data_IF_440666179398
#
_entry.id   IF_440666179398
#
_cell.length_a   1.000
_cell.length_b   1.000
_cell.length_c   1.000
_cell.angle_alpha   90.00
_cell.angle_beta   90.00
_cell.angle_gamma   90.00
#
_symmetry.space_group_name_H-M   'P 1'
#
loop_
_entity.id
_entity.type
_entity.pdbx_description
1 polymer ?
#
# COMPACT_ATOMS: atom_id res chain seq x y z
N UNK A 1 -4.28 -7.37 8.31
CA UNK A 1 -5.42 -6.91 9.38
C UNK A 1 -5.65 -7.70 10.37
N UNK A 2 -5.99 -9.26 10.13
CA UNK A 2 -6.51 -10.52 11.26
C UNK A 2 -4.70 -10.25 12.37
N UNK A 3 -3.76 -10.88 12.21
CA UNK A 3 -2.26 -11.07 12.55
C UNK A 3 -2.13 -10.04 13.12
N UNK A 4 -2.44 -8.61 13.48
CA UNK A 4 -1.77 -7.27 13.92
C UNK A 4 -3.46 -6.79 14.63
N UNK A 5 -4.26 -7.54 14.77
CA UNK A 5 -5.28 -7.33 15.50
C UNK A 5 -5.69 -6.29 16.81
N UNK A 6 -4.59 -6.76 17.66
CA UNK A 6 -4.21 -6.44 18.92
C UNK A 6 -3.97 -4.73 19.10
N UNK A 7 -3.40 -4.73 18.28
CA UNK A 7 -2.63 -2.66 17.34
C UNK A 7 -3.84 -2.50 17.02
N UNK A 8 -5.02 -2.77 16.25
CA UNK A 8 -6.00 -2.05 15.63
C UNK A 8 -6.94 -1.58 17.11
N UNK A 9 -6.86 -2.79 18.06
CA UNK A 9 -8.03 -2.68 19.37
C UNK A 9 -6.97 -1.21 20.13
N UNK A 10 -5.35 -1.39 20.16
CA UNK A 10 -4.93 -0.36 21.02
C UNK A 10 -5.25 0.42 20.33
N UNK A 11 -4.76 0.99 19.39
CA UNK A 11 -4.85 2.33 18.37
C UNK A 11 -6.66 2.97 19.17
N UNK A 12 -7.57 1.92 19.01
CA UNK A 12 -9.18 2.39 18.81
C UNK A 12 -9.25 2.70 20.14
N UNK A 13 -8.68 2.48 21.12
CA UNK A 13 -8.73 2.68 22.70
C UNK A 13 -7.93 3.73 22.87
N UNK A 14 -6.88 4.16 22.41
CA UNK A 14 -5.93 5.29 22.50
C UNK A 14 -6.79 6.51 22.06
N UNK A 15 -7.20 6.54 20.67
CA UNK A 15 -8.28 7.11 20.09
C UNK A 15 -9.58 7.49 20.48
N UNK A 16 -10.31 6.96 21.06
CA UNK A 16 -12.06 6.68 21.99
C UNK A 16 -11.57 6.97 22.70
N UNK A 17 -10.43 6.67 23.49
CA UNK A 17 -10.62 6.00 25.66
C UNK A 17 -11.38 5.23 25.56
N UNK A 18 -11.94 4.03 24.80
CA UNK A 18 -12.77 3.24 25.05
C UNK A 18 -12.17 2.17 24.30
N UNK A 19 -12.49 0.41 24.83
CA UNK A 19 -12.49 -0.67 24.23
C UNK A 19 -12.97 -0.85 22.72
N UNK A 20 -12.63 -1.38 21.65
CA UNK A 20 -13.01 -1.82 20.37
C UNK A 20 -14.20 -2.87 21.09
N UNK A 21 -15.36 -2.86 20.62
CA UNK A 21 -16.29 -3.54 20.65
C UNK A 21 -16.65 -4.33 19.57
N UNK A 22 -16.26 -5.70 19.73
CA UNK A 22 -15.91 -6.48 18.50
C UNK A 22 -17.32 -7.25 18.62
N UNK A 23 -17.72 -7.52 17.24
CA UNK A 23 -18.70 -8.60 16.89
C UNK A 23 -18.47 -9.84 16.02
N UNK A 24 -17.26 -9.43 15.51
CA UNK A 24 -16.63 -10.27 14.68
C UNK A 24 -15.33 -11.21 15.70
N UNK A 25 -15.02 -12.10 15.16
CA UNK A 25 -13.99 -13.04 15.40
C UNK A 25 -12.60 -12.21 16.34
N UNK A 26 -12.27 -10.90 15.33
CA UNK A 26 -11.02 -10.04 16.23
C UNK A 26 -11.52 -8.99 15.57
N UNK A 27 -10.38 -7.73 15.49
CA UNK A 27 -10.45 -6.62 15.22
C UNK A 27 -9.87 -6.17 14.11
N UNK A 28 -9.18 -6.94 13.42
CA UNK A 28 -9.31 -7.14 12.08
C UNK A 28 -10.10 -7.63 10.96
N UNK A 29 -11.31 -8.02 11.55
CA UNK A 29 -12.52 -8.66 10.85
C UNK A 29 -13.31 -7.44 11.02
N UNK A 30 -13.83 -6.65 12.16
CA UNK A 30 -14.76 -6.18 12.46
C UNK A 30 -14.16 -4.52 12.17
N UNK A 31 -12.74 -4.79 11.48
CA UNK A 31 -12.37 -3.32 11.04
C UNK A 31 -12.92 -3.24 9.15
N UNK A 32 -12.51 -4.32 8.93
CA UNK A 32 -13.41 -4.94 7.06
C UNK A 32 -14.55 -4.51 7.20
N UNK A 33 -15.94 -5.40 8.09
CA UNK A 33 -17.09 -4.71 8.24
C UNK A 33 -17.34 -3.90 7.99
N UNK A 34 -16.88 -2.91 9.12
CA UNK A 34 -17.02 -1.30 9.52
C UNK A 34 -16.83 -0.74 8.09
N UNK A 35 -15.37 -0.78 7.57
CA UNK A 35 -14.89 -0.28 6.28
C UNK A 35 -16.28 -0.92 4.99
N UNK A 36 -16.96 -1.98 5.04
CA UNK A 36 -17.89 -2.67 4.30
C UNK A 36 -18.97 -1.92 4.34
N UNK A 37 -19.24 -1.32 5.63
CA UNK A 37 -20.54 -0.51 5.67
C UNK A 37 -20.81 0.80 5.68
N UNK A 38 -19.28 1.04 5.15
CA UNK A 38 -19.11 2.69 5.13
C UNK A 38 -19.30 2.89 3.16
N UNK A 39 -19.82 1.80 2.70
CA UNK A 39 -20.31 1.62 1.20
C UNK A 39 -19.06 2.46 0.56
N UNK A 40 -17.64 1.54 0.65
CA UNK A 40 -16.72 1.73 0.04
C UNK A 40 -16.70 2.19 -1.91
N UNK A 41 -16.31 3.25 -2.48
CA UNK A 41 -16.60 3.44 -3.67
C UNK A 41 -15.35 2.55 -4.58
N UNK A 42 -15.58 1.17 -5.39
CA UNK A 42 -14.25 0.49 -5.43
C UNK A 42 -14.23 1.11 -7.36
N UNK A 43 -12.93 1.24 -7.54
CA UNK A 43 -12.50 1.67 -9.18
C UNK A 43 -11.51 0.23 -9.65
N UNK A 44 -11.43 0.45 -10.76
CA UNK A 44 -10.72 -0.58 -11.49
C UNK A 44 -9.03 -0.64 -11.34
N UNK A 45 -9.45 1.12 -11.61
CA UNK A 45 -7.46 1.43 -11.31
C UNK A 45 -6.93 2.50 -10.06
N UNK A 46 -6.36 2.48 -10.01
CA UNK A 46 -5.35 3.32 -8.74
C UNK A 46 -5.40 4.53 -8.97
N UNK A 47 -5.23 5.04 -10.39
CA UNK A 47 -5.30 6.42 -11.29
C UNK A 47 -6.78 6.98 -11.02
N UNK A 48 -7.52 6.23 -11.51
CA UNK A 48 -9.02 6.65 -11.11
C UNK A 48 -9.60 7.15 -9.66
N UNK A 49 -8.73 6.18 -8.49
CA UNK A 49 -8.97 6.78 -7.12
C UNK A 49 -7.99 7.71 -6.85
N UNK A 50 -6.66 8.08 -7.60
CA UNK A 50 -6.52 9.63 -7.39
C UNK A 50 -6.82 10.57 -7.76
N UNK A 51 -7.74 10.45 -8.75
CA UNK A 51 -8.20 11.47 -9.49
C UNK A 51 -9.44 11.87 -8.55
N UNK A 52 -10.43 11.10 -8.29
CA UNK A 52 -11.50 10.64 -7.22
C UNK A 52 -10.74 11.52 -5.55
N UNK A 53 -9.89 11.06 -5.29
CA UNK A 53 -9.47 12.47 -4.09
C UNK A 53 -8.89 13.23 -4.41
N UNK A 54 -7.82 13.15 -5.26
CA UNK A 54 -7.16 14.49 -5.29
C UNK A 54 -7.41 15.48 -6.39
N UNK A 55 -8.67 15.71 -6.41
CA UNK A 55 -9.45 16.61 -7.27
C UNK A 55 -10.14 18.17 -6.56
N UNK A 56 -9.17 18.64 -6.80
CA UNK A 56 -9.38 20.26 -6.18
C UNK A 56 -10.99 20.92 -5.93
N UNK A 57 -11.07 21.32 -4.97
CA UNK A 57 -12.38 22.20 -4.81
C UNK A 57 -13.40 21.34 -4.42
N UNK A 58 -13.28 20.35 -3.61
CA UNK A 58 -14.01 19.35 -2.97
C UNK A 58 -14.23 20.05 -1.35
N UNK A 59 -15.93 20.33 -1.19
CA UNK A 59 -16.35 20.66 0.38
C UNK A 59 -15.65 19.32 1.35
N UNK A 60 -15.53 17.73 0.93
CA UNK A 60 -14.66 17.30 1.97
C UNK A 60 -14.24 16.19 0.43
N UNK A 61 -12.30 15.85 1.17
CA UNK A 61 -11.85 15.37 0.39
C UNK A 61 -12.20 13.60 0.57
N UNK A 62 -12.14 12.80 0.03
CA UNK A 62 -12.25 11.39 0.08
C UNK A 62 -11.10 10.76 0.66
N UNK A 63 -10.94 9.66 1.21
CA UNK A 63 -9.99 8.76 1.71
C UNK A 63 -10.15 8.06 0.62
N UNK A 64 -9.04 7.31 -0.36
CA UNK A 64 -8.30 6.62 -1.14
C UNK A 64 -7.06 5.69 -0.48
N UNK A 65 -7.08 4.49 -1.18
CA UNK A 65 -6.37 3.61 -1.22
C UNK A 65 -5.49 3.28 -2.74
N UNK A 66 -4.73 3.70 -2.69
CA UNK A 66 -3.47 3.96 -3.67
C UNK A 66 -2.09 3.58 -3.92
N UNK A 67 -1.91 3.15 -5.01
CA UNK A 67 -0.19 3.40 -5.03
C UNK A 67 0.53 4.59 -4.60
N UNK A 68 1.88 4.60 -3.97
CA UNK A 68 2.16 6.15 -3.62
C UNK A 68 2.87 6.98 -4.15
N UNK A 69 2.95 6.21 -5.77
CA UNK A 69 3.44 6.47 -7.19
C UNK A 69 2.58 7.66 -8.00
N UNK A 70 1.70 7.52 -7.15
CA UNK A 70 0.12 8.47 -8.11
C UNK A 70 0.34 9.74 -7.49
N UNK A 71 1.39 10.49 -6.57
CA UNK A 71 1.52 11.04 -6.34
C UNK A 71 2.10 12.55 -6.95
N UNK A 72 2.90 11.71 -8.17
CA UNK A 72 3.23 12.21 -9.59
C UNK A 72 1.84 12.98 -9.92
N UNK A 73 0.82 12.81 -9.93
CA UNK A 73 0.05 13.51 -10.61
C UNK A 73 -0.63 14.81 -9.95
N UNK A 74 0.11 15.15 -8.84
CA UNK A 74 -0.44 16.21 -8.52
C UNK A 74 0.15 17.49 -9.40
N UNK A 75 1.54 17.15 -10.35
CA UNK A 75 2.32 17.80 -10.92
C UNK A 75 1.75 17.77 -11.94
N UNK A 76 1.30 16.57 -12.35
CA UNK A 76 0.78 16.43 -14.22
C UNK A 76 -0.55 16.79 -14.50
N UNK A 77 -1.30 16.34 -13.19
CA UNK A 77 -2.86 16.54 -13.40
C UNK A 77 -3.56 17.67 -12.55
N UNK A 78 -2.83 18.44 -12.21
CA UNK A 78 -2.82 19.40 -11.05
C UNK A 78 -3.75 19.28 -9.54
N UNK A 79 -3.35 17.80 -9.26
CA UNK A 79 -4.33 17.39 -8.25
C UNK A 79 -3.21 17.91 -6.76
N UNK A 80 -4.32 17.32 -5.62
CA UNK A 80 -3.88 18.06 -4.35
C UNK A 80 -3.90 16.68 -3.25
N UNK A 81 -3.57 15.42 -3.69
CA UNK A 81 -2.78 14.44 -3.24
C UNK A 81 -1.90 14.44 -1.77
N UNK A 82 -2.28 14.14 -0.75
CA UNK A 82 -1.19 14.10 0.62
C UNK A 82 -1.60 12.52 1.25
N UNK A 83 -0.30 12.58 1.93
CA UNK A 83 -0.47 10.89 2.88
C UNK A 83 -1.29 11.56 3.95
N UNK A 84 -2.07 10.29 4.29
CA UNK A 84 -2.64 10.52 5.47
C UNK A 84 -2.15 9.94 6.80
N UNK A 85 -1.80 10.83 7.97
CA UNK A 85 -1.20 9.93 9.18
C UNK A 85 -2.24 9.07 9.81
N UNK A 86 -2.06 7.88 9.73
CA UNK A 86 -3.12 7.53 10.20
C UNK A 86 -2.86 6.31 10.86
N UNK A 87 -3.22 5.79 12.29
CA UNK A 87 -2.49 4.99 12.83
C UNK A 87 -3.48 3.69 13.55
N UNK A 88 -2.86 2.14 13.47
CA UNK A 88 -1.79 2.28 13.72
C UNK A 88 -1.22 1.73 11.90
N UNK A 89 -1.37 1.91 10.73
CA UNK A 89 -0.85 1.58 9.68
C UNK A 89 -1.02 2.62 8.86
N UNK A 90 -0.17 2.98 8.32
CA UNK A 90 0.31 4.55 7.04
C UNK A 90 -0.37 3.74 5.84
N UNK A 91 -0.59 2.23 5.48
CA UNK A 91 -0.47 1.74 4.23
C UNK A 91 -0.21 -0.16 4.69
N UNK A 92 0.16 -0.19 3.24
CA UNK A 92 0.30 -1.80 2.56
C UNK A 92 1.64 -1.54 2.27
N UNK A 93 3.04 -2.63 3.04
CA UNK A 93 3.69 -2.97 1.98
C UNK A 93 3.40 -4.11 0.90
N UNK A 94 3.34 -3.69 -0.69
CA UNK A 94 3.21 -4.33 -1.33
C UNK A 94 4.27 -5.01 -2.21
N UNK A 95 5.22 -5.91 -1.90
CA UNK A 95 6.12 -6.42 -2.74
C UNK A 95 6.26 -6.99 -4.55
N UNK A 96 6.59 -5.91 -5.49
CA UNK A 96 7.10 -6.14 -6.38
C UNK A 96 8.25 -7.19 -6.70
N UNK A 97 7.71 -8.28 -7.38
CA UNK A 97 9.33 -9.66 -7.59
C UNK A 97 9.03 -9.34 -8.42
N UNK A 98 10.77 -9.60 -9.53
CA UNK A 98 10.91 -10.08 -10.50
C UNK A 98 11.64 -11.50 -10.83
N UNK A 99 11.12 -12.31 -11.74
CA UNK A 99 11.26 -13.89 -11.84
C UNK A 99 11.87 -14.07 -13.44
N UNK A 100 12.90 -14.89 -13.38
CA UNK A 100 13.14 -15.63 -15.36
C UNK A 100 12.38 -16.81 -15.46
N UNK A 101 11.54 -16.38 -15.92
CA UNK A 101 10.60 -17.90 -16.70
C UNK A 101 12.12 -18.98 -16.71
N UNK A 102 11.16 -20.33 -16.33
CA UNK A 102 11.86 -21.45 -16.64
C UNK A 102 11.57 -21.62 -18.60
N UNK A 103 13.25 -22.25 -19.31
CA UNK A 103 12.88 -22.10 -20.31
C UNK A 103 12.94 -20.83 -20.73
N UNK A 104 13.40 -19.71 -20.88
CA UNK A 104 13.45 -18.27 -21.09
C UNK A 104 14.72 -18.33 -22.00
N UNK A 105 14.47 -18.32 -23.74
CA UNK A 105 15.29 -18.19 -24.31
C UNK A 105 16.74 -17.26 -24.53
N UNK A 106 16.13 -16.22 -23.83
CA UNK A 106 17.90 -15.50 -23.01
C UNK A 106 18.23 -15.39 -21.74
N UNK A 107 18.13 -16.52 -21.19
CA UNK A 107 18.30 -15.79 -19.47
C UNK A 107 19.14 -15.13 -19.07
N UNK A 108 20.66 -15.67 -19.54
CA UNK A 108 21.52 -14.66 -19.54
C UNK A 108 20.77 -13.25 -19.36
N UNK A 109 20.69 -12.10 -20.49
CA UNK A 109 20.01 -10.99 -20.63
C UNK A 109 18.77 -11.16 -19.30
N UNK A 110 18.03 -11.93 -19.44
CA UNK A 110 17.07 -11.46 -18.13
C UNK A 110 17.75 -11.64 -16.83
N UNK A 111 18.86 -12.01 -16.62
CA UNK A 111 20.03 -12.08 -15.58
C UNK A 111 20.54 -10.70 -15.02
N UNK A 112 21.18 -10.16 -16.43
CA UNK A 112 21.80 -8.79 -16.74
C UNK A 112 20.56 -7.83 -16.20
N UNK A 113 19.57 -8.00 -16.77
CA UNK A 113 18.43 -7.10 -16.35
C UNK A 113 18.20 -6.95 -14.72
N UNK A 114 17.94 -8.06 -14.58
CA UNK A 114 17.66 -8.34 -12.46
C UNK A 114 18.80 -7.16 -12.18
N UNK A 115 20.24 -7.90 -12.39
CA UNK A 115 21.17 -6.98 -11.90
C UNK A 115 21.36 -5.39 -11.61
N UNK A 116 20.60 -5.24 -12.96
CA UNK A 116 20.78 -3.62 -13.63
C UNK A 116 19.48 -2.83 -12.73
N UNK A 117 18.36 -3.26 -12.42
CA UNK A 117 17.35 -2.84 -11.70
C UNK A 117 18.07 -2.68 -10.38
N UNK A 118 18.77 -3.73 -10.01
CA UNK A 118 19.35 -3.18 -8.51
C UNK A 118 20.28 -2.46 -8.23
N UNK A 119 21.16 -2.00 -9.11
CA UNK A 119 21.77 -0.72 -9.00
C UNK A 119 21.25 0.84 -9.49
N UNK A 120 21.98 1.79 -8.54
CA UNK A 120 21.39 3.06 -8.32
C UNK A 120 20.38 3.77 -9.85
N UNK A 121 21.33 3.24 -10.63
CA UNK A 121 20.96 3.86 -12.44
C UNK A 121 19.53 3.44 -12.61
N UNK A 122 19.54 1.79 -12.31
CA UNK A 122 18.65 0.69 -12.94
C UNK A 122 17.28 1.43 -11.72
N UNK A 123 17.79 1.60 -10.53
CA UNK A 123 16.73 1.63 -9.82
C UNK A 123 15.52 2.85 -9.69
N UNK A 124 16.39 4.10 -10.44
CA UNK A 124 15.78 5.26 -10.35
C UNK A 124 14.87 5.76 -10.82
N UNK A 125 13.99 5.20 -12.41
CA UNK A 125 13.24 5.57 -12.59
C UNK A 125 12.00 5.02 -11.58
N UNK A 126 12.09 3.65 -10.81
CA UNK A 126 10.97 3.40 -10.01
C UNK A 126 11.32 3.96 -8.88
N UNK A 127 12.60 3.95 -8.25
CA UNK A 127 12.37 5.12 -6.53
C UNK A 127 11.94 6.12 -6.86
N UNK A 128 11.81 7.15 -8.07
CA UNK A 128 12.18 8.73 -8.05
C UNK A 128 10.68 8.66 -8.54
N UNK A 129 10.68 8.35 -9.74
CA UNK A 129 9.40 8.62 -10.80
C UNK A 129 8.22 8.10 -10.29
N UNK A 130 8.33 6.67 -9.81
CA UNK A 130 7.46 5.47 -9.30
C UNK A 130 6.45 5.92 -8.09
N UNK A 131 7.78 6.05 -6.97
CA UNK A 131 8.08 5.95 -5.90
C UNK A 131 8.03 4.99 -5.38
N UNK A 132 8.74 3.91 -5.56
CA UNK A 132 8.73 2.50 -5.48
C UNK A 132 9.80 2.78 -4.32
N UNK A 133 10.31 1.94 -3.22
CA UNK A 133 11.46 1.41 -3.00
C UNK A 133 12.32 0.16 -3.48
N UNK A 134 13.59 0.25 -3.47
CA UNK A 134 14.36 -1.00 -3.51
C UNK A 134 14.68 -1.77 -2.63
N UNK A 135 14.81 -3.11 -3.03
CA UNK A 135 15.02 -3.98 -2.13
C UNK A 135 16.28 -4.03 -1.67
N UNK A 136 17.67 -3.52 -2.15
CA UNK A 136 18.88 -3.33 -2.44
C UNK A 136 19.07 -2.37 -0.90
N UNK A 137 19.31 -2.43 -0.16
CA UNK A 137 19.23 -1.71 0.96
C UNK A 137 20.80 -0.56 1.20
N UNK A 138 21.52 -1.18 -0.08
CA UNK A 138 22.71 -0.21 -0.32
C UNK A 138 22.57 1.05 -0.91
N UNK A 139 21.12 0.84 -1.33
CA UNK A 139 20.20 2.13 -1.98
C UNK A 139 19.56 3.32 -1.69
N UNK A 140 20.42 4.44 -1.62
CA UNK A 140 19.64 5.23 -0.83
C UNK A 140 18.42 5.70 -1.92
N UNK A 141 17.34 6.19 -0.90
CA UNK A 141 16.27 7.30 -1.65
C UNK A 141 16.42 7.92 -2.70
N UNK A 142 15.83 7.74 -3.88
CA UNK A 142 16.01 8.97 -4.89
C UNK A 142 16.18 10.33 -4.61
N UNK A 143 16.51 11.45 -4.82
CA UNK A 143 16.64 12.90 -4.11
C UNK A 143 15.07 13.49 -4.38
N UNK A 144 14.70 12.81 -5.60
CA UNK A 144 13.34 13.52 -6.52
C UNK A 144 12.31 12.90 -5.85
N UNK A 145 12.33 11.49 -4.71
CA UNK A 145 11.36 11.39 -3.87
C UNK A 145 10.80 11.92 -2.76
N UNK A 146 9.60 12.70 -2.70
CA UNK A 146 9.73 13.39 -1.61
C UNK A 146 8.99 12.70 -0.38
N UNK A 147 8.88 11.56 -0.41
CA UNK A 147 8.30 10.63 0.58
C UNK A 147 9.66 10.38 1.63
N UNK A 148 9.03 9.49 2.81
CA UNK A 148 9.72 9.05 3.83
C UNK A 148 11.01 8.02 3.06
N UNK A 149 11.60 7.93 3.50
CA UNK A 149 13.03 7.00 3.31
C UNK A 149 11.94 5.52 3.87
N UNK A 150 12.44 3.88 3.14
CA UNK A 150 11.92 2.81 3.82
C UNK A 150 12.01 2.66 5.15
N UNK A 151 13.10 2.93 5.52
CA UNK A 151 13.43 3.09 6.99
C UNK A 151 12.28 3.60 7.80
N UNK A 152 11.46 5.04 7.32
CA UNK A 152 10.43 5.86 8.28
C UNK A 152 9.00 4.96 7.77
N UNK A 153 9.14 4.08 6.98
CA UNK A 153 7.84 3.35 7.16
C UNK A 153 8.00 1.94 7.81
N UNK A 154 9.18 1.78 8.62
CA UNK A 154 9.24 0.30 9.33
C UNK A 154 8.44 0.44 10.33
N UNK A 155 8.03 -0.53 10.49
CA UNK A 155 6.33 -0.87 11.51
C UNK A 155 5.38 -0.26 11.47
N UNK A 156 5.15 0.90 9.88
CA UNK A 156 3.97 1.37 10.36
C UNK A 156 3.04 1.15 9.11
N UNK A 157 3.66 0.13 8.37
CA UNK A 157 3.21 -0.47 7.37
C UNK A 157 2.66 -2.26 7.30
N UNK A 158 1.64 -2.43 7.18
CA UNK A 158 1.03 -3.99 6.85
C UNK A 158 2.05 -4.33 5.75
N UNK A 159 2.43 -5.57 6.37
CA UNK A 159 3.32 -6.53 5.76
C UNK A 159 2.16 -7.79 5.30
N UNK A 160 1.54 -8.05 3.85
CA UNK A 160 1.37 -9.39 3.51
C UNK A 160 1.44 -10.49 3.80
N UNK A 161 0.68 -11.60 4.68
CA UNK A 161 1.42 -13.05 5.00
C UNK A 161 1.07 -13.79 3.75
N UNK A 162 1.40 -13.73 2.80
CA UNK A 162 1.25 -14.44 1.30
C UNK A 162 0.29 -15.44 1.81
N UNK A 163 0.68 -16.57 2.53
CA UNK A 163 0.38 -18.05 2.92
C UNK A 163 -1.07 -17.41 3.49
N UNK A 164 -1.40 -16.71 4.40
CA UNK A 164 -2.58 -16.49 4.97
C UNK A 164 -3.04 -16.17 4.03
N UNK A 165 -3.11 -14.88 3.16
CA UNK A 165 -3.45 -14.31 1.97
C UNK A 165 -4.21 -15.55 1.13
N UNK A 166 -3.29 -16.38 0.25
CA UNK A 166 -3.79 -17.40 -0.44
C UNK A 166 -4.65 -18.28 0.20
N UNK A 167 -4.65 -18.68 1.52
CA UNK A 167 -5.27 -19.47 2.09
C UNK A 167 -6.37 -19.43 2.28
N UNK A 168 -6.60 -17.88 2.83
CA UNK A 168 -8.31 -17.52 3.38
C UNK A 168 -8.86 -16.66 2.38
N UNK A 169 -8.32 -16.28 0.84
CA UNK A 169 -9.06 -15.57 -0.02
C UNK A 169 -10.63 -15.88 -0.30
N UNK A 170 -10.56 -16.94 -0.33
CA UNK A 170 -12.30 -17.25 -0.25
C UNK A 170 -12.97 -16.51 0.66
N UNK A 171 -12.57 -16.69 1.87
CA UNK A 171 -13.27 -16.47 3.05
C UNK A 171 -13.57 -15.23 3.06
N UNK A 172 -12.37 -14.37 2.99
CA UNK A 172 -12.53 -13.14 3.02
C UNK A 172 -13.60 -12.03 1.49
N UNK A 173 -13.16 -12.65 0.56
CA UNK A 173 -14.32 -12.26 -0.56
C UNK A 173 -15.86 -12.72 0.16
N UNK A 174 -15.99 -13.55 0.72
CA UNK A 174 -17.32 -13.87 1.16
C UNK A 174 -17.57 -12.94 1.99
N UNK A 175 -16.87 -12.83 3.35
CA UNK A 175 -16.92 -11.84 4.19
C UNK A 175 -17.96 -10.45 3.84
N UNK A 176 -16.59 -9.87 2.68
CA UNK A 176 -16.77 -8.91 2.25
C UNK A 176 -17.75 -8.33 1.40
N UNK A 177 -18.94 -9.67 0.58
CA UNK A 177 -19.77 -9.78 0.09
C UNK A 177 -21.14 -9.64 0.93
N UNK A 178 -21.19 -9.82 2.23
CA UNK A 178 -21.91 -10.34 2.94
C UNK A 178 -22.47 -9.28 3.76
#
# INVERSE_FOLDING_TARGET
MEDRSDELAASYKKHYGKDLKVSEANAGLEFVKRLAANNPVLYNEDYEIAVAVGTKGQSKAPIGIYSLGRHRENAKKNLALALCDVDPFKGLNQPTYMQIVKGAPHPNAARLLAYYVLTQEGANPWVGVVGAYSSNSSLGSSPDNPYPTAEAWKGTLLVSNNTNVANRRADLMDFWIK
#
